data_IF_112762920661
#
_entry.id   IF_112762920661
#
_cell.length_a   1.000
_cell.length_b   1.000
_cell.length_c   1.000
_cell.angle_alpha   90.00
_cell.angle_beta   90.00
_cell.angle_gamma   90.00
#
_symmetry.space_group_name_H-M   'P 1'
#
loop_
_entity.id
_entity.type
_entity.pdbx_description
1 polymer ?
#
# COMPACT_ATOMS: atom_id res chain seq x y z
N UNK A 1 -16.00 -9.69 6.48
CA UNK A 1 -15.79 -9.53 5.41
C UNK A 1 -14.42 -9.69 4.66
N UNK A 2 -14.46 -10.75 3.47
CA UNK A 2 -12.86 -10.79 2.96
C UNK A 2 -12.47 -9.52 1.97
N UNK A 3 -11.59 -9.41 1.90
CA UNK A 3 -10.66 -8.44 0.78
C UNK A 3 -10.49 -8.94 0.15
N UNK A 4 -10.90 -10.19 -0.26
CA UNK A 4 -10.40 -11.11 -1.81
C UNK A 4 -11.57 -11.30 -2.59
N UNK A 5 -12.58 -11.25 -2.16
CA UNK A 5 -14.18 -11.40 -2.86
C UNK A 5 -14.44 -9.81 -4.23
N UNK A 6 -15.04 -10.02 -4.84
CA UNK A 6 -15.02 -9.11 -6.33
C UNK A 6 -16.26 -8.15 -5.89
N UNK A 7 -16.96 -8.74 -4.56
CA UNK A 7 -17.75 -7.64 -3.78
C UNK A 7 -16.72 -6.20 -2.61
N UNK A 8 -16.09 -6.85 -2.59
CA UNK A 8 -14.84 -5.50 -1.78
C UNK A 8 -14.48 -4.17 -2.81
N UNK A 9 -14.46 -4.28 -3.71
CA UNK A 9 -14.05 -3.51 -4.86
C UNK A 9 -15.58 -2.70 -5.02
N UNK A 10 -16.86 -2.88 -5.00
CA UNK A 10 -17.85 -1.92 -5.17
C UNK A 10 -18.13 -2.02 -4.02
N UNK A 11 -17.98 -2.45 -2.68
CA UNK A 11 -18.70 -1.90 -1.44
C UNK A 11 -17.41 -0.90 -1.45
N UNK A 12 -16.17 -0.42 -1.64
CA UNK A 12 -15.37 0.84 -1.26
C UNK A 12 -15.78 1.57 -2.06
N UNK A 13 -16.17 1.63 -3.55
CA UNK A 13 -16.66 2.65 -4.47
C UNK A 13 -17.95 2.97 -4.13
N UNK A 14 -19.21 2.63 -2.88
CA UNK A 14 -19.99 3.59 -2.31
C UNK A 14 -19.31 4.89 -1.87
N UNK A 15 -17.92 4.73 -1.29
CA UNK A 15 -17.35 6.08 -0.57
C UNK A 15 -16.84 6.97 -1.79
N UNK A 16 -18.05 8.59 -1.76
CA UNK A 16 -16.97 9.71 -2.68
C UNK A 16 -15.78 9.54 -2.74
N UNK A 17 -15.07 9.72 -1.51
CA UNK A 17 -13.20 9.64 -1.79
C UNK A 17 -12.71 8.17 -2.39
N UNK A 18 -13.01 7.34 -2.26
CA UNK A 18 -12.42 6.64 -3.28
C UNK A 18 -12.65 6.54 -4.51
N UNK A 19 -13.99 6.65 -5.05
CA UNK A 19 -14.58 7.36 -6.37
C UNK A 19 -13.52 8.44 -6.80
N UNK A 20 -13.26 9.18 -6.14
CA UNK A 20 -12.30 10.39 -6.43
C UNK A 20 -10.29 10.12 -6.77
N UNK A 21 -10.47 9.20 -6.03
CA UNK A 21 -9.11 8.44 -5.82
C UNK A 21 -8.94 7.45 -6.77
N UNK A 22 -9.77 6.54 -7.86
CA UNK A 22 -10.20 5.76 -8.80
C UNK A 22 -9.99 6.55 -9.64
N UNK A 23 -10.48 8.10 -9.95
CA UNK A 23 -10.58 8.75 -11.50
C UNK A 23 -8.91 9.42 -11.21
N UNK A 24 -8.93 10.03 -10.25
CA UNK A 24 -7.67 10.77 -10.44
C UNK A 24 -6.71 10.06 -10.76
N UNK A 25 -6.15 8.48 -10.16
CA UNK A 25 -4.84 8.11 -9.99
C UNK A 25 -5.00 6.93 -10.96
N UNK A 26 -6.27 6.21 -11.38
CA UNK A 26 -5.99 4.56 -11.93
C UNK A 26 -5.19 4.66 -12.93
N UNK A 27 -4.84 5.49 -13.62
CA UNK A 27 -4.33 5.90 -14.74
C UNK A 27 -2.56 5.95 -14.92
N UNK A 28 -2.89 6.71 -14.36
CA UNK A 28 -0.89 6.71 -13.36
C UNK A 28 -0.43 5.75 -12.83
N UNK A 29 -1.48 4.95 -12.18
CA UNK A 29 -1.12 3.34 -11.38
C UNK A 29 -1.13 2.44 -12.74
N UNK A 30 -1.50 2.44 -13.62
CA UNK A 30 -1.75 1.73 -14.42
C UNK A 30 0.08 1.69 -15.66
N UNK A 31 -0.08 3.00 -16.09
CA UNK A 31 1.10 3.88 -16.71
C UNK A 31 2.25 3.21 -16.06
N UNK A 32 2.54 3.16 -14.35
CA UNK A 32 3.31 2.54 -13.24
C UNK A 32 3.59 0.80 -13.70
N UNK A 33 2.73 0.33 -13.58
CA UNK A 33 2.51 -0.81 -13.46
C UNK A 33 3.04 -1.43 -15.55
N UNK A 34 3.00 -0.70 -16.48
CA UNK A 34 3.22 -1.18 -17.31
C UNK A 34 4.18 -0.93 -17.93
N UNK A 35 4.75 -0.22 -17.39
CA UNK A 35 6.26 0.46 -17.48
C UNK A 35 7.52 -0.91 -16.77
N UNK A 36 6.82 -1.61 -15.76
CA UNK A 36 7.07 -2.89 -15.71
C UNK A 36 6.76 -3.77 -15.67
N UNK A 37 5.73 -4.08 -17.00
CA UNK A 37 5.75 -5.09 -17.36
C UNK A 37 4.64 -6.02 -16.09
N UNK A 38 4.03 -5.98 -15.51
CA UNK A 38 3.33 -5.66 -14.21
C UNK A 38 1.40 -5.89 -14.79
N UNK A 39 0.81 -6.57 -14.86
CA UNK A 39 -0.73 -6.67 -15.11
C UNK A 39 -1.40 -6.62 -13.92
N UNK A 40 -2.58 -5.57 -13.96
CA UNK A 40 -2.80 -5.40 -12.33
C UNK A 40 -4.11 -6.29 -12.24
N UNK A 41 -4.47 -7.51 -13.06
CA UNK A 41 -4.67 -8.71 -12.80
C UNK A 41 -4.31 -9.93 -11.86
N UNK A 42 -2.93 -9.65 -12.17
CA UNK A 42 -2.03 -10.52 -11.91
C UNK A 42 -0.78 -9.92 -10.76
N UNK A 43 -1.27 -8.66 -10.38
CA UNK A 43 -0.45 -8.20 -9.31
C UNK A 43 -0.20 -8.70 -7.89
N UNK A 44 1.09 -8.66 -7.17
CA UNK A 44 1.05 -9.25 -5.73
C UNK A 44 2.01 -7.70 -5.90
N UNK A 45 1.23 -7.18 -4.09
CA UNK A 45 2.12 -6.04 -3.86
C UNK A 45 2.61 -6.94 -2.10
N UNK A 46 4.07 -6.42 -2.39
CA UNK A 46 4.96 -5.71 -1.28
C UNK A 46 5.30 -4.53 -0.93
N UNK A 47 5.08 -4.29 0.67
CA UNK A 47 5.56 -2.88 0.92
C UNK A 47 6.75 -3.15 1.78
N UNK A 48 7.61 -2.35 2.08
CA UNK A 48 8.82 -2.26 2.61
C UNK A 48 9.01 -0.40 3.34
N UNK A 49 9.25 -0.42 4.03
CA UNK A 49 9.34 0.90 5.15
C UNK A 49 10.84 0.68 5.76
N UNK A 50 11.32 1.59 5.81
CA UNK A 50 13.00 1.93 6.16
C UNK A 50 12.57 3.43 7.48
N UNK A 51 12.44 3.14 8.68
CA UNK A 51 12.10 3.59 9.94
C UNK A 51 12.93 5.36 9.91
N UNK A 52 14.33 4.50 9.76
CA UNK A 52 15.54 5.98 9.79
C UNK A 52 15.67 6.61 8.64
N UNK A 53 15.45 5.88 7.56
CA UNK A 53 15.73 6.64 5.86
C UNK A 53 14.12 7.56 6.00
N UNK A 54 13.07 7.15 6.77
CA UNK A 54 11.79 7.97 6.24
C UNK A 54 11.71 7.60 4.65
N UNK A 55 11.77 5.92 4.45
CA UNK A 55 11.36 6.06 2.88
C UNK A 55 10.83 4.51 2.83
N UNK A 56 9.25 4.81 2.03
CA UNK A 56 8.75 4.08 1.73
C UNK A 56 8.90 3.25 0.08
N UNK A 57 9.19 1.99 -0.18
CA UNK A 57 9.00 1.37 -0.87
C UNK A 57 7.76 0.28 -1.59
N UNK A 58 7.34 0.53 -2.52
CA UNK A 58 6.68 -0.16 -3.32
C UNK A 58 7.01 -0.92 -3.93
N UNK A 59 6.82 -2.44 -3.82
CA UNK A 59 7.07 -3.55 -4.56
C UNK A 59 6.06 -4.17 -5.02
N UNK A 60 6.37 -4.72 -6.35
CA UNK A 60 5.49 -5.69 -7.35
C UNK A 60 6.04 -6.55 -8.10
N UNK A 61 5.04 -7.93 -8.15
CA UNK A 61 4.96 -8.84 -9.13
C UNK A 61 4.01 -9.41 -9.88
N UNK A 62 3.90 -10.08 -11.12
CA UNK A 62 3.11 -11.07 -11.42
C UNK A 62 3.05 -12.41 -10.64
N UNK A 63 1.99 -13.16 -10.71
CA UNK A 63 1.86 -13.89 -9.58
C UNK A 63 2.69 -14.95 -10.27
N UNK A 64 2.83 -15.25 -11.25
CA UNK A 64 4.20 -16.24 -11.80
C UNK A 64 5.48 -15.71 -11.57
N UNK A 65 5.50 -14.60 -11.47
CA UNK A 65 7.42 -14.21 -11.55
C UNK A 65 7.42 -14.35 -10.20
N UNK A 66 9.10 -14.78 -10.21
CA UNK A 66 9.86 -15.28 -8.96
C UNK A 66 10.37 -14.15 -7.86
N UNK A 67 10.13 -12.81 -8.52
CA UNK A 67 11.02 -11.94 -7.90
C UNK A 67 10.53 -11.12 -7.94
N UNK A 68 10.29 -10.03 -6.77
CA UNK A 68 9.49 -8.41 -6.43
C UNK A 68 10.43 -7.84 -7.64
N UNK A 69 9.71 -6.63 -8.01
CA UNK A 69 10.62 -5.67 -8.20
C UNK A 69 10.27 -4.49 -7.52
N UNK A 70 10.95 -3.26 -7.89
CA UNK A 70 10.73 -1.90 -7.26
C UNK A 70 9.90 -0.96 -8.63
N UNK A 71 8.71 -0.92 -7.62
CA UNK A 71 7.75 0.10 -8.31
C UNK A 71 7.91 1.49 -8.06
N UNK A 72 7.86 1.74 -7.19
CA UNK A 72 8.22 3.45 -6.59
C UNK A 72 8.59 3.92 -5.24
N UNK A 73 9.35 4.75 -4.86
CA UNK A 73 9.73 4.87 -3.54
C UNK A 73 9.14 6.12 -2.95
N UNK A 74 8.45 6.37 -1.71
CA UNK A 74 8.13 7.71 -1.40
C UNK A 74 8.29 8.10 -0.22
N UNK A 75 8.93 9.47 0.13
CA UNK A 75 9.60 9.67 1.15
C UNK A 75 8.50 9.76 1.83
N UNK A 76 8.71 9.68 3.34
CA UNK A 76 7.48 9.21 4.65
C UNK A 76 7.42 10.81 5.51
N UNK A 77 6.13 11.79 4.70
CA UNK A 77 5.79 13.23 5.48
C UNK A 77 6.10 13.45 7.15
N UNK A 78 5.96 12.48 7.71
CA UNK A 78 5.57 12.67 8.61
C UNK A 78 5.40 11.26 9.47
N UNK A 79 6.22 10.75 10.40
CA UNK A 79 6.33 9.86 11.44
C UNK A 79 5.99 9.79 12.87
N UNK A 80 5.65 8.83 13.49
CA UNK A 80 4.86 9.05 14.90
C UNK A 80 6.81 8.34 15.40
N UNK A 81 6.96 9.27 16.57
CA UNK A 81 7.92 8.76 17.52
C UNK A 81 9.44 8.94 17.25
N UNK A 82 10.42 8.11 18.16
CA UNK A 82 11.75 8.04 17.41
C UNK A 82 12.06 6.92 16.99
N UNK A 83 13.54 6.25 16.82
CA UNK A 83 13.64 4.86 16.62
C UNK A 83 13.63 4.34 17.51
N UNK A 84 13.49 2.47 17.60
CA UNK A 84 13.04 1.98 18.33
C UNK A 84 11.71 1.11 18.31
N UNK A 85 11.42 0.05 18.74
CA UNK A 85 9.97 -0.53 18.48
C UNK A 85 9.05 -0.23 19.39
N UNK A 86 7.92 -0.65 18.53
CA UNK A 86 6.27 -0.32 19.27
C UNK A 86 6.25 -1.26 20.72
N UNK A 87 6.17 -0.85 21.48
CA UNK A 87 5.94 -1.73 22.98
C UNK A 87 4.64 -1.89 23.71
N UNK A 88 3.73 -0.93 23.48
CA UNK A 88 2.69 -0.37 24.11
C UNK A 88 1.96 0.20 23.49
N UNK A 89 0.71 0.52 23.41
CA UNK A 89 -0.92 1.22 23.38
C UNK A 89 -0.69 2.80 23.52
N UNK A 90 -0.15 3.42 23.04
CA UNK A 90 0.05 5.20 23.53
C UNK A 90 1.26 5.62 23.47
N UNK A 91 2.50 4.98 23.10
CA UNK A 91 4.20 4.98 23.34
C UNK A 91 4.55 6.04 21.66
N UNK A 92 3.80 6.50 21.29
CA UNK A 92 4.01 6.88 19.58
C UNK A 92 4.67 6.28 18.99
N UNK A 93 5.04 5.00 19.23
CA UNK A 93 6.31 4.56 18.05
C UNK A 93 5.29 3.60 16.88
N UNK A 94 5.94 3.74 15.72
CA UNK A 94 5.89 3.44 14.65
C UNK A 94 6.05 1.62 15.02
N UNK A 95 5.47 0.53 14.60
CA UNK A 95 5.69 -1.14 14.75
C UNK A 95 6.69 -0.94 13.85
N UNK A 96 7.83 -2.52 13.92
CA UNK A 96 8.34 -3.10 13.32
C UNK A 96 8.27 -4.79 12.77
N UNK A 97 8.61 -4.95 11.76
CA UNK A 97 7.94 -6.73 11.64
C UNK A 97 7.19 -6.62 10.82
N UNK A 98 6.75 -7.88 9.89
CA UNK A 98 5.56 -7.83 9.24
C UNK A 98 4.66 -7.81 9.14
N UNK A 99 3.73 -7.07 8.39
CA UNK A 99 2.20 -7.07 8.59
C UNK A 99 1.39 -7.19 6.93
N UNK A 100 0.34 -7.54 7.38
CA UNK A 100 -0.53 -7.72 6.42
C UNK A 100 -1.70 -6.69 6.27
N UNK A 101 -2.20 -6.67 5.60
CA UNK A 101 -2.98 -5.33 5.62
C UNK A 101 -4.61 -6.06 5.47
N UNK A 102 -5.49 -5.95 6.58
CA UNK A 102 -6.32 -6.56 6.53
C UNK A 102 -7.70 -5.71 6.49
N UNK A 103 -7.54 -4.12 6.35
CA UNK A 103 -8.71 -3.37 6.20
C UNK A 103 -8.09 -1.98 5.66
N UNK A 104 -9.47 -1.57 4.79
CA UNK A 104 -9.35 -0.58 3.99
C UNK A 104 -9.91 1.06 4.85
N UNK A 105 -9.66 1.87 5.36
CA UNK A 105 -10.45 2.58 5.96
C UNK A 105 -11.07 4.04 4.71
N UNK A 106 -12.13 4.10 3.81
CA UNK A 106 -12.73 4.62 3.01
C UNK A 106 -12.80 6.35 3.85
N UNK A 107 -12.76 6.64 4.94
CA UNK A 107 -12.99 7.46 5.53
C UNK A 107 -11.47 8.51 5.70
N UNK A 108 -10.21 7.64 5.82
CA UNK A 108 -9.17 8.63 6.09
C UNK A 108 -8.83 9.69 5.41
N UNK A 109 -8.41 10.70 5.96
CA UNK A 109 -8.29 12.05 6.05
C UNK A 109 -7.07 11.88 4.46
#
# INVERSE_FOLDING_TARGET
MSLYSDNFKQEQLKYPRVREAYKSKKETVKQLLNAKSIKIDQLQLYFRAFKSEDELEVWGKNKNDKRFQLIKKYEVCRKSGTSGPKREQGDLQVPEGFYHINRFNPYSA
#
